data_IF_959645329025
#
_entry.id   IF_959645329025
#
_cell.length_a   1.000
_cell.length_b   1.000
_cell.length_c   1.000
_cell.angle_alpha   90.00
_cell.angle_beta   90.00
_cell.angle_gamma   90.00
#
_symmetry.space_group_name_H-M   'P 1'
#
loop_
_entity.id
_entity.type
_entity.pdbx_description
1 polymer ?
#
# COMPACT_ATOMS: atom_id res chain seq x y z
N UNK A 1 -35.25 18.39 20.75
CA UNK A 1 -34.08 17.62 21.28
C UNK A 1 -33.00 19.03 20.46
N UNK A 2 -32.19 19.36 21.74
CA UNK A 2 -31.25 20.91 21.00
C UNK A 2 -29.84 19.86 21.10
N UNK A 3 -28.72 19.90 20.14
CA UNK A 3 -27.90 19.60 19.80
C UNK A 3 -27.17 20.60 20.48
N UNK A 4 -26.70 19.66 21.12
CA UNK A 4 -25.27 20.74 21.86
C UNK A 4 -23.94 21.38 20.75
N UNK A 5 -23.71 22.75 21.04
CA UNK A 5 -22.34 22.83 19.57
C UNK A 5 -21.13 21.87 19.48
N UNK A 6 -21.22 21.34 20.63
CA UNK A 6 -19.95 19.99 20.77
C UNK A 6 -20.67 19.25 19.35
N UNK A 7 -21.59 18.59 19.76
CA UNK A 7 -21.91 17.32 18.43
C UNK A 7 -22.34 17.59 17.40
N UNK A 8 -23.00 18.87 17.00
CA UNK A 8 -22.62 19.85 15.94
C UNK A 8 -21.21 19.80 15.17
N UNK A 9 -20.47 20.06 16.24
CA UNK A 9 -19.04 20.23 15.42
C UNK A 9 -18.42 18.71 14.68
N UNK A 10 -18.94 18.15 15.91
CA UNK A 10 -18.28 16.86 15.54
C UNK A 10 -18.61 16.26 14.79
N UNK A 11 -20.23 15.75 13.83
CA UNK A 11 -20.89 15.78 13.01
C UNK A 11 -20.58 16.47 11.92
N UNK A 12 -20.67 17.47 11.91
CA UNK A 12 -19.29 18.57 10.62
C UNK A 12 -18.21 17.73 10.87
N UNK A 13 -17.27 17.71 11.38
CA UNK A 13 -16.19 16.78 11.06
C UNK A 13 -16.76 15.53 10.42
N UNK A 14 -17.00 15.28 10.99
CA UNK A 14 -17.66 13.20 10.33
C UNK A 14 -18.14 13.59 9.05
N UNK A 15 -19.06 14.58 8.60
CA UNK A 15 -19.51 14.48 7.56
C UNK A 15 -18.50 15.59 6.30
N UNK A 16 -17.57 16.01 7.00
CA UNK A 16 -16.41 16.81 6.25
C UNK A 16 -15.49 15.81 6.11
N UNK A 17 -15.48 14.89 6.80
CA UNK A 17 -14.47 13.17 6.49
C UNK A 17 -15.77 12.64 5.62
N UNK A 18 -16.66 12.37 5.32
CA UNK A 18 -17.08 11.72 4.62
C UNK A 18 -17.36 12.62 3.17
N UNK A 19 -17.26 13.52 2.71
CA UNK A 19 -17.76 14.55 1.47
C UNK A 19 -15.85 14.65 0.64
N UNK A 20 -15.31 14.52 1.45
CA UNK A 20 -13.82 14.35 0.52
C UNK A 20 -13.94 13.04 0.29
N UNK A 21 -14.56 11.78 0.35
CA UNK A 21 -14.54 10.80 -0.21
C UNK A 21 -15.51 10.76 -1.74
N UNK A 22 -15.73 11.97 -2.39
CA UNK A 22 -16.67 12.09 -3.19
C UNK A 22 -15.99 12.95 -4.24
N UNK A 23 -14.64 12.26 -4.80
CA UNK A 23 -14.51 12.45 -6.31
C UNK A 23 -13.05 10.50 -6.56
N UNK A 24 -14.37 10.20 -6.99
CA UNK A 24 -13.63 8.38 -7.23
C UNK A 24 -13.90 7.48 -5.82
N UNK A 25 -14.20 7.52 -5.04
CA UNK A 25 -14.56 7.24 -3.48
C UNK A 25 -12.97 6.64 -3.19
N UNK A 26 -12.06 6.94 -3.36
CA UNK A 26 -11.19 6.66 -3.11
C UNK A 26 -10.35 7.79 -1.23
N UNK A 27 -9.39 7.06 -0.75
CA UNK A 27 -9.02 7.38 0.62
C UNK A 27 -7.49 8.17 0.34
N UNK A 28 -7.27 9.01 1.15
CA UNK A 28 -5.76 9.81 1.24
C UNK A 28 -4.86 8.23 1.25
N UNK A 29 -3.94 8.30 0.74
CA UNK A 29 -3.16 6.58 1.11
C UNK A 29 -3.46 5.47 0.51
N UNK A 30 -4.42 5.59 0.02
CA UNK A 30 -4.60 4.22 -0.86
C UNK A 30 -3.98 4.10 -1.69
N UNK A 31 -3.31 2.59 -1.86
CA UNK A 31 -3.01 2.52 -3.52
C UNK A 31 -3.59 2.42 -4.34
N UNK A 32 -3.27 2.70 -5.34
CA UNK A 32 -4.44 2.85 -6.73
C UNK A 32 -3.85 1.68 -7.63
N UNK A 33 -4.37 0.43 -8.21
CA UNK A 33 -4.11 -0.08 -9.26
C UNK A 33 -4.43 0.16 -10.44
N UNK A 34 -4.35 0.27 -11.78
CA UNK A 34 -4.05 0.71 -12.72
C UNK A 34 -3.41 -0.35 -13.66
N UNK A 35 -4.78 -1.33 -14.01
CA UNK A 35 -4.31 -3.06 -14.99
C UNK A 35 -3.89 -1.97 -16.30
N UNK A 36 -3.02 -2.68 -16.56
CA UNK A 36 -1.96 -2.01 -18.44
C UNK A 36 -2.08 -3.68 -18.87
N UNK A 37 -2.03 -3.55 -20.14
CA UNK A 37 -1.52 -4.54 -20.98
C UNK A 37 0.13 -4.74 -21.10
N UNK A 38 0.14 -5.79 -20.07
CA UNK A 38 1.44 -6.51 -20.32
C UNK A 38 1.85 -6.01 -18.62
N UNK A 39 1.37 -5.25 -17.72
CA UNK A 39 2.20 -4.55 -16.71
C UNK A 39 1.17 -4.35 -15.45
N UNK A 40 1.21 -3.90 -14.55
CA UNK A 40 0.29 -2.96 -13.98
C UNK A 40 0.89 -1.87 -13.18
N UNK A 41 0.23 -1.14 -13.03
CA UNK A 41 0.93 0.33 -12.75
C UNK A 41 0.01 0.73 -11.06
N UNK A 42 0.82 1.56 -10.11
CA UNK A 42 0.43 1.53 -9.25
C UNK A 42 0.69 3.33 -8.64
N UNK A 43 -0.09 4.02 -8.43
CA UNK A 43 -0.18 5.23 -7.80
C UNK A 43 -0.85 5.50 -6.03
N UNK A 44 -0.52 6.58 -5.42
CA UNK A 44 -0.79 6.74 -4.16
C UNK A 44 -2.02 7.67 -4.18
N UNK A 45 -3.27 7.48 -4.05
CA UNK A 45 -4.05 8.66 -3.84
C UNK A 45 -3.81 9.65 -2.62
N UNK A 46 -3.74 10.84 -3.31
CA UNK A 46 -3.55 12.00 -2.43
C UNK A 46 -4.55 13.31 -2.19
N UNK A 47 -5.34 12.75 -2.78
CA UNK A 47 -6.33 13.97 -3.25
C UNK A 47 -5.98 15.06 -3.24
N UNK A 48 -7.32 16.41 -3.51
CA UNK A 48 -7.01 17.72 -4.10
C UNK A 48 -6.77 18.56 -2.75
N UNK A 49 -6.29 18.05 -1.85
CA UNK A 49 -6.18 19.23 -0.94
C UNK A 49 -4.69 19.17 -0.32
N UNK A 50 -4.28 18.29 -0.71
CA UNK A 50 -2.36 18.08 -0.60
C UNK A 50 -1.66 18.93 -1.92
N UNK A 51 -2.38 18.78 -3.14
CA UNK A 51 -1.91 19.64 -4.24
C UNK A 51 -1.46 20.92 -4.27
N UNK A 52 -2.05 21.98 -3.28
CA UNK A 52 -2.11 23.66 -3.26
C UNK A 52 -0.77 24.21 -3.04
N UNK A 53 0.18 23.37 -1.75
CA UNK A 53 0.44 24.33 -0.69
C UNK A 53 2.26 23.24 -0.99
N UNK A 54 2.39 22.12 -1.23
CA UNK A 54 3.37 20.75 -1.55
C UNK A 54 4.08 20.43 -2.65
N UNK A 55 3.31 20.67 -3.62
CA UNK A 55 3.93 19.86 -5.00
C UNK A 55 3.79 20.75 -5.92
N UNK A 56 3.76 22.10 -6.19
CA UNK A 56 3.76 22.98 -7.30
C UNK A 56 5.52 23.03 -8.28
N UNK A 57 6.48 22.35 -7.31
CA UNK A 57 7.94 22.10 -8.28
C UNK A 57 8.89 20.79 -8.18
N UNK A 58 8.20 19.75 -8.78
CA UNK A 58 8.61 18.24 -8.41
C UNK A 58 8.91 17.59 -9.55
N UNK A 59 10.03 16.88 -9.47
CA UNK A 59 10.66 15.96 -10.32
C UNK A 59 10.59 14.50 -10.76
N UNK A 60 11.17 13.94 -11.61
CA UNK A 60 11.57 12.83 -11.66
C UNK A 60 10.57 11.46 -10.99
N UNK A 61 9.49 11.65 -9.77
CA UNK A 61 8.47 10.98 -9.56
C UNK A 61 6.89 11.84 -9.84
N UNK A 62 6.57 12.08 -11.23
CA UNK A 62 5.43 13.20 -11.14
C UNK A 62 4.07 12.46 -10.23
N UNK A 63 3.90 14.03 -9.94
CA UNK A 63 2.25 14.15 -9.59
C UNK A 63 1.23 14.35 -10.82
N UNK A 64 0.05 13.18 -11.08
CA UNK A 64 -1.23 13.97 -11.26
C UNK A 64 -2.51 13.50 -11.18
N UNK A 65 -3.38 14.14 -12.23
CA UNK A 65 -4.49 13.66 -12.21
C UNK A 65 -4.93 12.41 -12.53
N UNK A 66 -5.62 11.98 -11.74
CA UNK A 66 -7.18 10.10 -11.88
C UNK A 66 -7.01 10.51 -13.69
N UNK A 67 -7.40 11.45 -13.98
CA UNK A 67 -8.12 11.03 -15.52
C UNK A 67 -6.56 10.96 -16.38
N UNK A 68 -5.95 11.53 -15.55
CA UNK A 68 -4.58 11.50 -17.01
C UNK A 68 -4.00 10.12 -16.57
N UNK A 69 -3.69 10.07 -15.54
CA UNK A 69 -3.26 8.74 -14.80
C UNK A 69 -4.04 7.35 -15.38
N UNK A 70 -5.31 7.33 -15.14
CA UNK A 70 -6.39 6.42 -15.38
C UNK A 70 -6.42 5.98 -17.24
N UNK A 71 -6.27 7.08 -18.04
CA UNK A 71 -6.75 6.61 -19.14
C UNK A 71 -7.92 5.99 -19.65
N UNK A 72 -7.34 4.78 -20.38
CA UNK A 72 -8.91 3.40 -20.62
C UNK A 72 -9.04 2.27 -19.26
N UNK A 73 -7.91 2.50 -18.33
CA UNK A 73 -7.94 1.54 -17.57
C UNK A 73 -9.22 1.98 -16.18
N UNK A 74 -9.66 0.66 -15.64
CA UNK A 74 -10.68 0.91 -14.16
C UNK A 74 -9.63 0.77 -12.69
N UNK A 75 -9.34 2.07 -12.42
CA UNK A 75 -8.69 1.77 -11.35
C UNK A 75 -9.12 1.49 -10.19
N UNK A 76 -8.90 0.12 -9.24
CA UNK A 76 -8.89 -0.31 -8.10
C UNK A 76 -7.74 0.16 -6.85
N UNK A 77 -8.78 -0.10 -5.66
CA UNK A 77 -7.93 -0.17 -5.00
C UNK A 77 -7.32 -1.33 -4.04
N UNK A 78 -5.82 -1.18 -4.48
CA UNK A 78 -4.93 -2.30 -3.98
C UNK A 78 -4.39 -2.47 -2.83
N UNK A 79 -4.68 -1.75 -1.61
CA UNK A 79 -4.62 -2.24 -0.69
C UNK A 79 -4.51 -3.13 0.22
N UNK A 80 -3.55 -4.20 -0.46
CA UNK A 80 -3.00 -5.67 -0.16
C UNK A 80 -2.88 -7.02 1.04
N UNK A 81 -2.10 -5.77 1.48
CA UNK A 81 -1.37 -6.17 2.67
C UNK A 81 -1.55 -5.31 4.44
N UNK A 82 -2.94 -4.68 3.83
CA UNK A 82 -3.44 -4.44 4.94
C UNK A 82 -4.36 -5.26 5.88
N UNK A 83 -3.92 -5.11 7.27
CA UNK A 83 -4.04 -5.97 8.44
C UNK A 83 -3.21 -7.16 8.22
N UNK A 84 -1.77 -6.97 7.53
CA UNK A 84 -0.66 -7.95 7.50
C UNK A 84 0.46 -6.90 8.04
N UNK A 85 0.99 -5.61 7.41
CA UNK A 85 1.50 -4.72 7.84
C UNK A 85 0.79 -3.39 8.33
N UNK A 86 1.72 -2.73 9.44
CA UNK A 86 0.51 -1.57 9.90
C UNK A 86 0.92 -0.58 8.62
N UNK A 87 -0.57 0.03 8.69
CA UNK A 87 -0.35 1.06 7.67
C UNK A 87 0.21 2.52 8.76
N UNK A 88 0.96 3.31 7.62
CA UNK A 88 1.69 4.02 8.38
C UNK A 88 0.38 5.94 8.21
N UNK A 89 0.94 6.63 9.37
CA UNK A 89 0.53 7.85 9.38
C UNK A 89 0.40 8.92 8.18
N UNK A 90 -0.89 9.42 8.55
CA UNK A 90 -0.75 10.58 7.42
C UNK A 90 0.66 11.49 7.25
N UNK A 91 1.14 11.84 8.73
CA UNK A 91 2.21 12.62 8.48
C UNK A 91 3.34 11.80 8.10
N UNK A 92 3.56 10.74 8.08
CA UNK A 92 4.87 9.96 7.45
C UNK A 92 4.62 9.35 6.27
N UNK A 93 3.57 9.59 5.73
CA UNK A 93 3.62 9.09 4.05
C UNK A 93 3.47 10.54 3.45
N UNK A 94 3.16 11.27 4.10
CA UNK A 94 3.43 12.85 3.41
C UNK A 94 4.96 13.04 3.61
N UNK A 95 5.57 12.33 3.94
CA UNK A 95 7.29 13.09 4.39
C UNK A 95 7.50 11.88 3.43
N UNK A 96 7.28 11.00 3.25
CA UNK A 96 8.28 10.09 2.27
C UNK A 96 7.75 10.39 0.79
N UNK A 97 6.19 10.91 0.49
CA UNK A 97 5.68 11.28 -0.55
C UNK A 97 6.49 12.97 -1.43
N UNK A 98 6.95 13.68 -0.48
CA UNK A 98 7.77 14.86 -0.29
C UNK A 98 9.29 14.00 -0.87
N UNK A 99 9.64 13.40 0.12
CA UNK A 99 11.27 12.24 -0.43
C UNK A 99 11.33 12.03 -1.47
N UNK A 100 10.59 11.05 -2.05
CA UNK A 100 10.64 10.04 -3.22
C UNK A 100 10.06 11.21 -4.56
N UNK A 101 9.08 12.47 -4.52
CA UNK A 101 8.89 12.89 -5.74
C UNK A 101 10.40 13.83 -5.84
N UNK A 102 10.94 14.48 -4.67
CA UNK A 102 12.91 14.84 -5.53
C UNK A 102 13.39 13.72 -6.00
N UNK A 103 13.95 12.63 -5.54
CA UNK A 103 13.93 11.61 -6.41
C UNK A 103 14.00 9.98 -5.36
N UNK A 104 13.17 9.60 -6.62
CA UNK A 104 12.31 8.31 -6.42
C UNK A 104 13.43 7.06 -6.85
N UNK A 105 14.71 7.62 -7.39
CA UNK A 105 15.91 7.00 -7.78
C UNK A 105 15.25 6.19 -9.44
N UNK A 106 16.32 5.66 -10.03
CA UNK A 106 16.21 4.62 -11.15
C UNK A 106 15.25 3.83 -11.18
N UNK A 107 14.47 3.68 -12.48
CA UNK A 107 12.91 2.99 -12.40
C UNK A 107 13.91 1.13 -12.78
N UNK A 108 13.03 0.52 -12.10
CA UNK A 108 13.66 -1.22 -12.16
C UNK A 108 12.56 -1.98 -12.03
N UNK A 109 12.05 -2.68 -12.74
CA UNK A 109 10.79 -3.56 -12.91
C UNK A 109 10.27 -4.53 -11.76
N UNK A 110 11.75 -5.42 -11.52
CA UNK A 110 11.83 -6.04 -10.50
C UNK A 110 12.14 -5.06 -8.82
N UNK A 111 12.43 -3.99 -8.61
CA UNK A 111 13.07 -3.64 -7.23
C UNK A 111 12.77 -2.17 -6.98
N UNK A 112 12.46 -1.26 -8.04
CA UNK A 112 12.47 0.17 -7.66
C UNK A 112 11.34 0.74 -8.69
N UNK A 113 10.36 -0.42 -8.51
CA UNK A 113 9.00 0.16 -9.62
C UNK A 113 7.79 0.93 -8.54
N UNK A 114 6.74 1.23 -9.26
CA UNK A 114 5.49 2.34 -8.53
C UNK A 114 4.67 1.37 -7.85
N UNK A 115 5.16 -0.07 -7.93
CA UNK A 115 4.14 -0.40 -6.59
C UNK A 115 5.42 -0.86 -5.42
N UNK A 116 6.70 -0.64 -5.81
CA UNK A 116 7.63 -0.38 -4.63
C UNK A 116 7.45 0.83 -3.77
N UNK A 117 7.17 1.37 -4.52
CA UNK A 117 7.34 3.06 -4.17
C UNK A 117 5.89 3.38 -3.26
N UNK A 118 4.81 2.71 -3.98
CA UNK A 118 2.82 3.02 -3.75
C UNK A 118 3.10 1.82 -1.76
N UNK A 119 4.05 0.73 -2.12
CA UNK A 119 4.33 0.02 -0.43
C UNK A 119 5.27 1.06 0.55
N UNK A 120 6.23 1.49 0.24
CA UNK A 120 7.22 2.24 0.96
C UNK A 120 6.30 3.29 1.49
N UNK A 121 5.71 4.41 0.72
CA UNK A 121 4.67 5.12 1.50
C UNK A 121 3.58 4.35 2.29
N UNK A 122 2.88 3.31 1.77
CA UNK A 122 1.68 2.91 2.75
C UNK A 122 2.75 2.19 3.91
N UNK A 123 3.21 1.43 3.77
CA UNK A 123 3.10 0.56 4.95
C UNK A 123 5.04 0.40 5.76
N UNK A 124 6.30 2.06 4.67
CA UNK A 124 7.43 1.87 5.31
C UNK A 124 8.27 0.66 4.67
N UNK A 125 7.78 -0.10 3.72
CA UNK A 125 8.86 -0.74 3.37
C UNK A 125 8.90 -1.37 1.46
N UNK A 126 9.07 -1.41 0.94
CA UNK A 126 9.18 -1.51 -0.26
C UNK A 126 8.74 -3.19 -0.99
N UNK A 127 7.53 -3.74 -1.38
CA UNK A 127 6.96 -4.66 -1.27
C UNK A 127 6.51 -4.87 -2.72
N UNK A 128 6.97 -6.31 -3.01
CA UNK A 128 6.06 -6.69 -4.40
C UNK A 128 4.71 -7.58 -3.99
N UNK A 129 3.03 -6.94 -3.93
CA UNK A 129 2.66 -7.48 -3.06
C UNK A 129 1.82 -8.88 -3.52
N UNK A 130 2.29 -9.18 -5.01
CA UNK A 130 2.18 -10.41 -5.41
C UNK A 130 3.19 -11.54 -4.84
N UNK A 131 3.93 -11.39 -4.30
CA UNK A 131 4.94 -12.20 -3.80
C UNK A 131 4.82 -12.86 -2.81
N UNK A 132 4.16 -11.60 -1.36
CA UNK A 132 3.68 -12.17 -0.47
C UNK A 132 2.03 -12.73 -0.80
N UNK A 133 1.26 -12.79 -1.22
CA UNK A 133 -0.07 -13.57 -1.86
C UNK A 133 0.24 -15.12 -2.06
N UNK A 134 1.71 -15.55 -3.30
CA UNK A 134 1.38 -17.27 -3.21
C UNK A 134 1.98 -17.13 -2.24
N UNK A 135 3.56 -16.64 -0.79
CA UNK A 135 3.93 -17.17 -0.05
C UNK A 135 2.43 -17.90 1.20
N UNK A 136 1.66 -16.85 0.96
CA UNK A 136 0.52 -17.03 2.22
C UNK A 136 -0.56 -18.33 1.30
N UNK A 137 -0.67 -18.34 0.11
CA UNK A 137 -1.44 -19.68 -0.74
C UNK A 137 -0.71 -20.54 -0.32
N UNK A 138 0.48 -20.42 -0.01
CA UNK A 138 1.10 -21.86 -0.01
C UNK A 138 1.48 -22.36 1.82
N UNK A 139 1.24 -21.21 2.16
CA UNK A 139 1.08 -21.79 3.70
C UNK A 139 -0.31 -22.44 4.32
N UNK A 140 -0.83 -21.95 3.19
CA UNK A 140 -2.45 -22.06 3.99
C UNK A 140 -3.06 -23.60 2.88
N UNK A 141 -2.59 -23.72 2.07
CA UNK A 141 -2.50 -25.51 1.21
C UNK A 141 -1.41 -26.41 2.54
N UNK A 142 -0.67 -26.32 3.38
CA UNK A 142 -0.44 -26.57 3.99
C UNK A 142 -0.75 -27.49 5.07
N UNK A 143 -1.96 -27.14 5.46
CA UNK A 143 -2.99 -26.83 6.59
C UNK A 143 -3.53 -27.93 6.28
N UNK A 144 -3.27 -29.07 5.82
CA UNK A 144 -3.94 -30.50 5.35
C UNK A 144 -3.45 -31.59 4.85
N UNK A 145 -2.35 -31.86 5.76
CA UNK A 145 -1.79 -33.85 5.07
C UNK A 145 -0.93 -33.77 6.61
N UNK A 146 -1.19 -34.77 7.14
CA UNK A 146 -0.39 -35.03 8.21
C UNK A 146 1.31 -35.66 8.08
N UNK A 147 2.22 -35.39 9.18
CA UNK A 147 2.80 -35.67 9.36
C UNK A 147 3.57 -35.38 11.03
N UNK A 148 3.28 -36.23 11.68
CA UNK A 148 3.97 -36.60 13.14
C UNK A 148 4.91 -37.75 12.76
N UNK A 149 6.10 -36.78 13.25
CA UNK A 149 7.23 -37.46 13.32
C UNK A 149 8.68 -36.49 13.54
N UNK A 150 8.46 -35.91 14.96
CA UNK A 150 9.73 -35.56 15.68
C UNK A 150 9.96 -36.70 16.96
N UNK A 151 10.60 -37.56 15.82
CA UNK A 151 11.44 -38.84 16.85
C UNK A 151 13.13 -37.92 16.61
N UNK A 152 13.17 -37.48 17.59
CA UNK A 152 14.80 -37.77 18.53
C UNK A 152 15.19 -39.04 18.49
N UNK A 153 15.89 -39.51 17.59
CA UNK A 153 16.85 -40.43 17.79
C UNK A 153 18.71 -39.59 17.80
N UNK A 154 19.09 -39.39 17.92
CA UNK A 154 20.17 -38.90 18.88
C UNK A 154 20.42 -39.93 19.77
N UNK A 155 21.23 -41.20 18.90
CA UNK A 155 22.10 -41.88 19.65
C UNK A 155 22.91 -42.84 18.60
N UNK A 156 24.24 -43.05 19.31
CA UNK A 156 25.40 -44.14 19.33
C UNK A 156 26.18 -44.51 18.18
N UNK A 157 27.54 -44.68 17.98
CA UNK A 157 28.20 -46.30 17.52
C UNK A 157 29.16 -45.21 16.63
N UNK A 158 30.29 -45.14 16.70
CA UNK A 158 31.72 -45.70 16.33
C UNK A 158 31.73 -47.10 17.08
N UNK A 159 32.09 -48.26 16.32
CA UNK A 159 33.45 -48.47 15.94
C UNK A 159 33.41 -48.87 14.56
N UNK A 160 34.54 -48.85 13.54
CA UNK A 160 35.92 -49.93 14.04
C UNK A 160 36.90 -49.69 12.50
N UNK A 161 38.10 -49.96 13.79
CA UNK A 161 39.39 -50.97 13.29
C UNK A 161 40.30 -51.27 12.47
#
# INVERSE_FOLDING_TARGET
MKMTIKQTLTLAILLFRLTISVEGGYHFGDIIKFDRTGFNHYAIWVGDEVFGEVFSTVTKCAFDSLDVVKGSSSPVVANDLDGQKDVRTVVQMIQDIVTLNNDCGRYHVGKNNCEHIATTIRYGEAVFAETLKKNQKRGRGRRGLGLLQDETRANQGAPAA
#
